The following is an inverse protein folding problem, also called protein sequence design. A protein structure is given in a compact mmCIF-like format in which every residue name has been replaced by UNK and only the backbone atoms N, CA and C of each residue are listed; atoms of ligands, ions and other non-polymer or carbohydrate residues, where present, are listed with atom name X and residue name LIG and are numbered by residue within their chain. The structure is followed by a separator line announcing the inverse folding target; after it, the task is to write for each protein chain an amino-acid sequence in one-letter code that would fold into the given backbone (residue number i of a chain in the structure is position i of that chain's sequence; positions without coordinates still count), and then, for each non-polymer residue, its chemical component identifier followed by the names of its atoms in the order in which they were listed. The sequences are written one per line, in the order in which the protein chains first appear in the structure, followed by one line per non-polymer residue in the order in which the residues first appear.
data_IF_197226300301
#
_entry.id   IF_197226300301
#
_cell.length_a   1.000
_cell.length_b   1.000
_cell.length_c   1.000
_cell.angle_alpha   90.00
_cell.angle_beta   90.00
_cell.angle_gamma   90.00
#
_symmetry.space_group_name_H-M   'P 1'
#
loop_
_entity.id
_entity.type
_entity.pdbx_description
1 polymer ?
#
# COMPACT_ATOMS: atom_id res chain seq x y z
N UNK A 1 -5.40 -9.04 -22.97
CA UNK A 1 -4.39 -9.49 -22.00
C UNK A 1 -3.69 -7.89 -22.11
N UNK A 2 -3.80 -6.98 -22.55
CA UNK A 2 -3.34 -5.32 -22.50
C UNK A 2 -3.96 -4.63 -21.50
N UNK A 3 -5.72 -4.68 -21.63
CA UNK A 3 -6.17 -4.03 -20.76
C UNK A 3 -6.22 -3.84 -19.16
N UNK A 4 -5.74 -5.54 -18.75
CA UNK A 4 -5.75 -5.83 -17.38
C UNK A 4 -4.28 -5.56 -16.68
N UNK A 5 -3.51 -5.52 -17.75
CA UNK A 5 -1.86 -4.85 -17.21
C UNK A 5 -1.81 -3.73 -16.82
N UNK A 6 -2.45 -2.19 -18.08
CA UNK A 6 -2.35 -1.54 -17.67
C UNK A 6 -3.44 -0.70 -15.97
N UNK A 7 -4.74 -1.40 -16.01
CA UNK A 7 -5.38 -1.64 -15.13
C UNK A 7 -5.04 -1.27 -13.61
N UNK A 8 -3.61 -2.47 -13.26
CA UNK A 8 -3.20 -3.43 -12.39
C UNK A 8 -1.81 -2.29 -12.30
N UNK A 9 -1.31 -1.74 -13.42
CA UNK A 9 -0.07 -0.62 -12.96
C UNK A 9 -0.75 0.67 -12.23
N UNK A 10 -1.91 1.00 -13.15
CA UNK A 10 -2.20 2.86 -12.69
C UNK A 10 -2.87 2.32 -10.90
N UNK A 11 -3.55 1.30 -10.78
CA UNK A 11 -3.83 1.11 -9.48
C UNK A 11 -2.22 1.15 -8.36
N UNK A 12 -1.38 -0.04 -8.77
CA UNK A 12 -0.01 0.24 -8.12
C UNK A 12 0.36 1.68 -7.64
N UNK A 13 0.56 2.73 -8.82
CA UNK A 13 1.02 3.42 -9.04
C UNK A 13 0.49 4.64 -7.98
N UNK A 14 -1.26 4.75 -7.97
CA UNK A 14 -1.86 5.13 -6.89
C UNK A 14 -1.86 4.66 -5.55
N UNK A 15 -2.07 3.68 -5.56
CA UNK A 15 -1.31 3.25 -3.92
C UNK A 15 -0.12 3.67 -3.41
N UNK A 16 0.83 3.59 -4.24
CA UNK A 16 2.08 3.81 -4.14
C UNK A 16 2.46 5.50 -3.55
N UNK A 17 2.02 6.10 -4.48
CA UNK A 17 1.36 7.71 -4.02
C UNK A 17 1.08 8.14 -3.15
N UNK A 18 -0.11 7.53 -3.06
CA UNK A 18 -1.20 7.65 -1.43
C UNK A 18 -0.58 7.43 -0.32
N UNK A 19 0.34 6.25 -0.31
CA UNK A 19 1.29 5.89 1.19
C UNK A 19 2.02 6.68 1.46
N UNK A 20 2.90 7.40 -0.07
CA UNK A 20 3.52 8.55 0.46
C UNK A 20 3.20 9.47 0.98
N UNK A 21 2.12 10.35 0.43
CA UNK A 21 0.87 11.42 1.05
C UNK A 21 1.12 11.04 2.36
N UNK A 22 0.48 9.92 2.74
CA UNK A 22 0.02 9.64 3.75
C UNK A 22 0.97 9.73 4.97
N UNK A 23 2.72 9.02 5.13
CA UNK A 23 3.90 9.12 5.57
C UNK A 23 4.07 10.47 5.83
N UNK A 24 3.99 11.37 4.61
CA UNK A 24 4.18 12.88 4.59
C UNK A 24 3.86 13.78 5.69
N UNK A 25 2.01 13.71 5.34
CA UNK A 25 1.36 14.10 6.16
C UNK A 25 1.21 13.82 7.93
N UNK A 26 1.59 12.52 8.00
CA UNK A 26 2.17 11.48 9.53
C UNK A 26 2.98 12.77 10.18
N UNK A 27 4.30 12.84 9.48
CA UNK A 27 5.46 13.40 10.14
C UNK A 27 5.30 14.93 10.15
N UNK A 28 4.76 15.36 9.25
CA UNK A 28 4.34 17.13 9.23
C UNK A 28 3.15 17.41 10.65
N UNK A 29 2.04 16.49 10.87
CA UNK A 29 1.09 16.09 12.08
C UNK A 29 2.18 16.00 13.04
N UNK A 30 3.15 15.43 13.04
CA UNK A 30 3.82 14.91 14.26
C UNK A 30 4.89 16.25 14.58
N UNK A 31 5.55 17.31 13.90
CA UNK A 31 6.21 18.38 13.89
C UNK A 31 4.82 19.52 14.33
N UNK A 32 3.63 19.35 14.46
CA UNK A 32 2.55 20.23 14.35
C UNK A 32 2.57 21.60 13.78
N UNK A 33 3.08 20.76 12.27
CA UNK A 33 3.05 22.16 11.30
C UNK A 33 1.97 23.15 11.00
N UNK A 34 2.06 24.27 10.99
CA UNK A 34 0.78 25.29 10.91
C UNK A 34 -0.13 25.78 9.66
N UNK A 35 0.96 24.54 8.63
CA UNK A 35 -0.13 24.40 6.97
C UNK A 35 -1.09 23.26 7.61
N UNK A 36 -1.25 22.49 8.41
CA UNK A 36 -1.73 21.38 8.68
C UNK A 36 -3.11 22.00 10.04
N UNK A 37 -2.98 23.42 10.54
CA UNK A 37 -4.13 23.71 11.44
C UNK A 37 -5.37 23.82 11.19
N UNK A 38 -5.67 24.40 10.14
CA UNK A 38 -7.29 24.00 9.58
C UNK A 38 -7.58 22.50 9.34
N UNK A 39 -6.78 21.44 9.41
CA UNK A 39 -6.91 19.87 9.65
C UNK A 39 -7.50 19.44 11.07
N UNK A 40 -6.69 20.47 12.25
CA UNK A 40 -6.77 20.45 13.36
C UNK A 40 -7.66 20.91 14.29
N UNK A 41 -8.31 21.84 13.45
CA UNK A 41 -9.39 23.24 14.39
C UNK A 41 -10.33 22.36 14.80
N UNK A 42 -10.78 22.87 16.16
CA UNK A 42 -11.81 22.72 16.67
C UNK A 42 -13.48 23.49 16.35
N UNK A 43 -14.11 23.24 16.00
CA UNK A 43 -15.76 24.09 16.26
C UNK A 43 -15.43 25.46 16.94
N UNK A 44 -15.05 24.99 18.36
CA UNK A 44 -15.18 25.87 19.20
C UNK A 44 -14.24 26.23 20.66
N UNK A 45 -13.93 26.89 20.53
CA UNK A 45 -12.73 27.30 21.47
C UNK A 45 -13.05 28.67 22.63
N UNK A 46 -13.02 28.46 24.13
CA UNK A 46 -13.31 29.04 25.11
C UNK A 46 -12.27 29.93 25.18
N UNK A 47 -10.90 29.63 25.24
CA UNK A 47 -10.24 30.68 25.66
C UNK A 47 -8.61 30.30 24.78
N UNK A 48 -8.12 31.41 24.65
CA UNK A 48 -6.28 30.90 24.08
C UNK A 48 -5.74 29.91 24.75
N UNK A 49 -5.93 29.50 26.03
CA UNK A 49 -5.05 28.18 26.81
C UNK A 49 -5.69 26.86 25.96
N UNK A 50 -7.10 27.22 26.15
CA UNK A 50 -7.92 26.18 25.43
C UNK A 50 -7.83 25.63 24.04
N UNK A 51 -7.43 27.00 23.06
CA UNK A 51 -7.23 26.87 21.91
C UNK A 51 -5.60 25.93 21.82
N UNK A 52 -4.57 25.87 22.50
CA UNK A 52 -3.62 25.55 22.37
C UNK A 52 -3.43 24.28 22.42
N UNK A 53 -4.07 23.85 24.32
CA UNK A 53 -4.35 22.91 24.50
C UNK A 53 -5.08 21.42 23.70
N UNK A 54 -5.80 22.03 22.81
CA UNK A 54 -6.95 21.22 21.83
C UNK A 54 -6.61 21.13 20.76
N UNK A 55 -5.76 22.08 19.90
CA UNK A 55 -5.07 21.87 18.59
C UNK A 55 -3.68 20.76 19.21
N UNK A 56 -3.09 21.18 20.27
CA UNK A 56 -2.12 20.06 20.16
C UNK A 56 -2.74 18.92 20.52
N UNK A 57 -3.86 18.85 20.97
CA UNK A 57 -4.30 17.42 21.04
C UNK A 57 -4.65 16.80 19.95
N UNK A 58 -5.54 17.64 19.01
CA UNK A 58 -6.52 17.22 17.47
C UNK A 58 -5.01 16.82 16.80
N UNK A 59 -4.07 17.46 16.79
CA UNK A 59 -2.48 17.42 16.29
C UNK A 59 -1.91 15.64 16.60
N UNK A 60 -1.71 15.35 17.46
CA UNK A 60 -1.64 14.11 18.33
C UNK A 60 -2.76 13.13 17.39
N UNK A 61 -3.89 13.05 17.63
CA UNK A 61 -5.13 12.49 17.49
C UNK A 61 -5.04 11.95 15.72
N UNK A 62 -4.87 13.24 14.86
CA UNK A 62 -5.10 12.99 13.40
C UNK A 62 -3.31 12.62 13.33
N UNK A 63 -2.42 12.57 13.25
CA UNK A 63 -1.12 12.26 13.29
C UNK A 63 -1.11 10.51 13.54
N UNK A 64 -2.10 10.39 14.46
CA UNK A 64 -1.88 8.35 15.15
C UNK A 64 -3.18 8.13 14.08
N UNK A 65 -4.07 8.50 13.64
CA UNK A 65 -4.82 8.19 12.33
C UNK A 65 -4.08 7.79 10.84
N UNK A 66 -3.26 8.95 10.58
CA UNK A 66 -2.44 9.01 9.70
C UNK A 66 -1.68 7.75 9.31
N UNK A 67 -0.93 7.64 10.72
CA UNK A 67 0.48 6.84 10.50
C UNK A 67 -0.82 5.15 10.67
N UNK A 68 -1.61 4.92 11.16
CA UNK A 68 -2.66 3.72 11.10
C UNK A 68 -2.86 3.87 9.72
N UNK A 69 -3.42 4.54 9.06
CA UNK A 69 -3.66 4.72 7.78
C UNK A 69 -2.66 4.27 6.57
N UNK A 70 -1.02 4.58 7.00
CA UNK A 70 -0.09 4.16 6.27
C UNK A 70 0.06 3.12 6.42
N UNK A 71 0.48 2.45 7.69
CA UNK A 71 0.44 1.21 7.79
C UNK A 71 -0.34 0.21 6.83
N UNK A 72 -2.08 0.23 7.13
CA UNK A 72 -2.30 -0.34 6.42
C UNK A 72 -2.42 -0.65 5.01
N UNK A 73 -2.04 0.54 4.35
CA UNK A 73 -1.69 0.45 2.54
C UNK A 73 -0.20 0.22 2.22
N UNK A 74 0.54 0.41 3.85
CA UNK A 74 1.88 -0.41 3.44
C UNK A 74 1.41 -2.33 3.48
N UNK A 75 1.18 -2.67 4.29
CA UNK A 75 0.53 -3.76 4.34
C UNK A 75 -0.59 -4.18 3.46
N UNK A 76 -1.00 -3.82 2.70
CA UNK A 76 -1.76 -4.25 1.18
C UNK A 76 -0.82 -4.28 -0.05
N UNK A 77 0.13 -3.41 0.18
CA UNK A 77 0.95 -3.29 -0.89
C UNK A 77 2.16 -4.50 -0.72
N UNK A 78 2.39 -4.92 0.58
CA UNK A 78 3.19 -5.85 0.17
C UNK A 78 2.62 -7.14 0.51
N UNK A 79 1.08 -7.23 0.61
CA UNK A 79 0.18 -8.62 0.45
C UNK A 79 0.25 -8.45 -1.50
N UNK A 80 -0.37 -7.41 -1.76
CA UNK A 80 -0.56 -7.49 -3.14
C UNK A 80 0.85 -7.58 -4.20
N UNK A 81 2.01 -7.13 -3.68
CA UNK A 81 3.51 -7.92 -3.77
C UNK A 81 3.65 -9.70 -4.03
N UNK A 82 3.45 -9.98 -2.95
CA UNK A 82 3.77 -11.12 -2.42
C UNK A 82 2.66 -12.20 -2.85
N UNK A 83 1.15 -11.78 -3.57
CA UNK A 83 0.53 -12.01 -4.75
C UNK A 83 0.73 -12.82 -5.79
N UNK A 84 1.80 -11.25 -6.27
CA UNK A 84 2.17 -11.08 -7.51
C UNK A 84 3.47 -11.75 -7.87
N UNK A 85 4.23 -12.07 -7.04
CA UNK A 85 5.00 -12.94 -6.65
C UNK A 85 4.75 -14.54 -7.20
N UNK A 86 3.32 -14.89 -6.05
CA UNK A 86 3.91 -16.00 -5.81
C UNK A 86 2.93 -16.32 -7.17
N UNK A 87 1.58 -15.59 -7.56
CA UNK A 87 1.38 -16.04 -9.00
C UNK A 87 2.09 -16.24 -10.23
N UNK A 88 3.05 -15.55 -10.48
CA UNK A 88 4.50 -15.34 -11.54
C UNK A 88 5.07 -17.26 -11.09
N UNK A 89 5.24 -17.27 -9.72
CA UNK A 89 5.78 -18.57 -9.45
C UNK A 89 5.02 -19.66 -9.82
N UNK A 90 3.68 -19.68 -9.57
CA UNK A 90 2.86 -21.11 -10.05
C UNK A 90 2.81 -20.84 -11.28
N UNK A 91 2.61 -19.81 -12.33
CA UNK A 91 2.94 -20.09 -14.00
C UNK A 91 4.35 -20.18 -14.27
N UNK A 92 5.13 -19.99 -13.69
CA UNK A 92 6.60 -20.66 -14.08
C UNK A 92 6.64 -22.30 -13.77
N UNK A 93 5.87 -22.48 -12.54
CA UNK A 93 6.20 -24.10 -12.24
C UNK A 93 5.14 -25.05 -13.30
N UNK A 94 3.88 -24.29 -13.49
CA UNK A 94 2.86 -25.03 -14.86
C UNK A 94 4.15 -25.27 -15.57
N UNK A 95 4.75 -24.23 -16.63
CA UNK A 95 5.30 -24.16 -17.61
C UNK A 95 6.76 -25.41 -17.34
N UNK A 96 7.11 -25.12 -16.50
CA UNK A 96 8.06 -26.43 -16.20
C UNK A 96 7.34 -27.95 -16.20
N UNK A 97 6.19 -28.19 -15.09
CA UNK A 97 5.79 -29.09 -15.36
C UNK A 97 5.42 -29.98 -16.51
N UNK A 98 4.84 -28.69 -17.75
CA UNK A 98 4.24 -29.42 -18.96
C UNK A 98 6.01 -29.71 -19.81
N UNK A 99 6.58 -29.27 -19.77
CA UNK A 99 7.98 -29.38 -20.23
C UNK A 99 8.38 -30.94 -19.75
N UNK A 100 8.45 -31.24 -18.75
CA UNK A 100 8.43 -32.58 -17.88
C UNK A 100 7.51 -33.49 -18.36
N UNK A 101 6.42 -33.30 -18.71
CA UNK A 101 5.78 -34.31 -19.54
C UNK A 101 5.65 -34.50 -20.69
N UNK A 102 6.12 -33.07 -21.56
CA UNK A 102 6.50 -33.41 -22.72
C UNK A 102 7.79 -34.40 -22.85
N UNK A 103 8.93 -34.09 -22.16
CA UNK A 103 9.61 -34.83 -22.37
C UNK A 103 9.97 -36.09 -22.20
N UNK A 104 8.72 -36.99 -21.19
CA UNK A 104 8.47 -38.10 -20.82
C UNK A 104 7.89 -38.84 -21.96
N UNK A 105 6.40 -37.84 -22.65
CA UNK A 105 6.10 -38.49 -23.79
C UNK A 105 7.12 -38.77 -25.05
N UNK A 106 7.90 -38.15 -25.32
CA UNK A 106 9.33 -37.95 -26.52
C UNK A 106 10.25 -39.52 -26.08
N UNK A 107 10.84 -39.83 -24.80
CA UNK A 107 11.54 -40.89 -24.35
C UNK A 107 10.82 -42.12 -24.84
N UNK A 108 9.41 -42.28 -24.35
CA UNK A 108 8.47 -43.56 -24.42
C UNK A 108 8.46 -44.03 -26.22
N UNK A 109 8.02 -42.97 -26.83
CA UNK A 109 8.11 -43.15 -28.28
C UNK A 109 9.42 -43.24 -28.95
N UNK A 110 10.21 -43.36 -28.17
CA UNK A 110 11.85 -43.89 -29.02
C UNK A 110 11.96 -45.24 -28.41
N UNK A 111 11.32 -46.10 -27.60
CA UNK A 111 11.75 -47.02 -26.80
C UNK A 111 10.24 -48.04 -27.65
N UNK A 112 9.24 -47.69 -28.20
CA UNK A 112 8.10 -48.71 -28.81
C UNK A 112 9.01 -48.84 -30.64
#
# INVERSE_FOLDING_TARGET
MSALFNCGLCCMILSSWATVQLVIMGVLLKIEALSLLGDVEAETYTDYDDFIKQTKNNYSMVAINCWIAAAIYLLMIVISYLCIIKARRNERNKARKLEDDELFCEDKSKVI
#
